data_IF_280310716664
#
_entry.id   IF_280310716664
#
_cell.length_a   1.000
_cell.length_b   1.000
_cell.length_c   1.000
_cell.angle_alpha   90.00
_cell.angle_beta   90.00
_cell.angle_gamma   90.00
#
_symmetry.space_group_name_H-M   'P 1'
#
loop_
_entity.id
_entity.type
_entity.pdbx_description
1 polymer ?
#
# COMPACT_ATOMS: atom_id res chain seq x y z
N UNK A 1 -14.05 68.09 -29.65
CA UNK A 1 -14.84 68.20 -28.40
C UNK A 1 -15.64 67.12 -28.70
N UNK A 2 -15.46 65.54 -28.56
CA UNK A 2 -16.05 64.77 -28.17
C UNK A 2 -15.40 63.12 -27.24
N UNK A 3 -14.16 63.47 -26.99
CA UNK A 3 -13.55 62.12 -26.38
C UNK A 3 -13.48 62.16 -24.64
N UNK A 4 -13.93 63.68 -24.24
CA UNK A 4 -13.76 63.94 -22.71
C UNK A 4 -14.72 63.14 -21.84
N UNK A 5 -15.92 62.32 -22.51
CA UNK A 5 -17.21 62.90 -22.16
C UNK A 5 -17.65 61.14 -21.27
N UNK A 6 -16.84 59.97 -22.07
CA UNK A 6 -16.73 58.53 -22.10
C UNK A 6 -15.99 58.29 -20.34
N UNK A 7 -14.75 59.21 -20.12
CA UNK A 7 -13.62 58.58 -19.12
C UNK A 7 -14.49 59.18 -17.75
N UNK A 8 -15.54 59.94 -17.70
CA UNK A 8 -16.09 59.93 -16.55
C UNK A 8 -16.88 59.48 -15.47
N UNK A 9 -17.31 58.69 -16.39
CA UNK A 9 -18.62 57.26 -15.82
C UNK A 9 -17.90 56.18 -15.48
N UNK A 10 -16.58 56.05 -15.86
CA UNK A 10 -15.92 54.19 -15.47
C UNK A 10 -14.80 54.71 -14.17
N UNK A 11 -14.52 55.69 -13.98
CA UNK A 11 -14.09 56.26 -12.98
C UNK A 11 -14.73 56.16 -10.98
N UNK A 12 -16.16 56.64 -11.39
CA UNK A 12 -16.72 56.50 -10.29
C UNK A 12 -17.43 55.27 -9.72
N UNK A 13 -17.05 54.20 -10.73
CA UNK A 13 -17.86 53.04 -10.13
C UNK A 13 -16.60 51.78 -8.77
N UNK A 14 -15.37 52.27 -9.32
CA UNK A 14 -14.37 51.81 -8.35
C UNK A 14 -14.37 52.24 -7.07
N UNK A 15 -14.82 53.41 -6.99
CA UNK A 15 -14.18 54.35 -5.96
C UNK A 15 -15.25 53.47 -4.43
N UNK A 16 -16.39 53.04 -4.51
CA UNK A 16 -17.13 52.72 -3.81
C UNK A 16 -17.94 50.87 -3.44
N UNK A 17 -16.14 50.01 -4.04
CA UNK A 17 -16.24 49.13 -3.47
C UNK A 17 -16.06 48.81 -1.84
N UNK A 18 -16.67 47.90 -0.94
CA UNK A 18 -16.53 48.18 0.19
C UNK A 18 -15.81 47.46 0.71
N UNK A 19 -14.40 48.00 1.82
CA UNK A 19 -13.23 47.45 2.18
C UNK A 19 -13.50 46.19 2.26
N UNK A 20 -14.79 45.42 2.91
CA UNK A 20 -15.46 44.23 2.82
C UNK A 20 -15.19 42.92 2.15
N UNK A 21 -14.96 43.70 0.48
CA UNK A 21 -14.76 42.68 -0.39
C UNK A 21 -13.69 42.21 -0.98
N UNK A 22 -12.41 43.36 -0.53
CA UNK A 22 -11.07 43.24 -0.59
C UNK A 22 -10.65 42.30 0.62
N UNK A 23 -11.47 41.84 1.64
CA UNK A 23 -11.07 41.12 2.44
C UNK A 23 -11.20 39.63 2.60
N UNK A 24 -12.36 39.19 1.62
CA UNK A 24 -13.18 38.10 1.41
C UNK A 24 -12.17 37.48 0.07
N UNK A 25 -11.80 38.06 -0.82
CA UNK A 25 -11.02 38.07 -1.78
C UNK A 25 -9.61 37.39 -1.25
N UNK A 26 -9.16 37.81 -0.08
CA UNK A 26 -7.84 37.63 0.20
C UNK A 26 -8.23 35.95 1.18
N UNK A 27 -8.86 36.04 1.54
CA UNK A 27 -9.62 34.47 2.33
C UNK A 27 -9.38 33.30 1.41
N UNK A 28 -10.35 33.71 0.09
CA UNK A 28 -10.25 32.90 -0.92
C UNK A 28 -8.91 32.36 -1.84
N UNK A 29 -7.72 32.95 -1.50
CA UNK A 29 -6.83 32.76 -2.66
C UNK A 29 -6.16 32.00 -1.49
N UNK A 30 -5.77 31.85 -0.29
CA UNK A 30 -5.37 30.70 0.67
C UNK A 30 -5.41 29.59 0.67
N UNK A 31 -7.09 29.06 0.32
CA UNK A 31 -7.46 27.76 0.13
C UNK A 31 -6.84 26.90 -0.70
N UNK A 32 -6.03 27.06 -1.24
CA UNK A 32 -5.59 25.59 -1.80
C UNK A 32 -3.96 25.87 -1.78
N UNK A 33 -3.30 25.33 -1.22
CA UNK A 33 -2.17 24.66 -0.98
C UNK A 33 -2.04 23.65 0.17
N UNK A 34 -3.06 22.88 -0.11
CA UNK A 34 -2.83 21.62 0.76
C UNK A 34 -2.16 20.60 -0.49
N UNK A 35 -1.31 20.36 -0.36
CA UNK A 35 -0.34 19.48 -1.07
C UNK A 35 -0.31 17.76 -0.07
N UNK A 36 -1.25 17.03 -0.36
CA UNK A 36 -1.75 15.83 -0.11
C UNK A 36 0.06 15.05 0.39
N UNK A 37 -0.08 15.24 1.43
CA UNK A 37 0.99 14.63 1.69
C UNK A 37 0.76 13.13 2.25
N UNK A 38 1.08 12.42 1.21
CA UNK A 38 0.77 11.07 0.78
C UNK A 38 2.40 10.38 1.37
N UNK A 39 1.87 9.57 2.54
CA UNK A 39 2.50 9.13 3.72
C UNK A 39 3.32 7.42 2.74
N UNK A 40 4.30 7.73 2.12
CA UNK A 40 4.98 6.78 1.43
C UNK A 40 4.64 5.27 2.04
N UNK A 41 4.55 5.31 3.74
CA UNK A 41 4.14 3.99 4.22
C UNK A 41 3.29 3.83 4.48
N UNK A 42 2.77 2.44 4.20
CA UNK A 42 1.25 2.05 4.72
C UNK A 42 1.49 1.14 5.68
N UNK A 43 1.10 0.82 6.95
CA UNK A 43 0.70 -0.13 7.63
C UNK A 43 -0.09 -1.12 7.54
N UNK A 44 0.28 -2.22 7.28
CA UNK A 44 -0.95 -3.55 6.76
C UNK A 44 -0.53 -4.10 8.02
N UNK A 45 -1.50 -4.76 8.27
CA UNK A 45 -1.75 -5.94 8.81
C UNK A 45 -1.84 -7.54 8.07
N UNK A 46 -0.62 -8.43 8.45
CA UNK A 46 -0.41 -9.55 7.22
C UNK A 46 -1.22 -10.29 8.68
N UNK A 47 -2.60 -11.56 7.90
CA UNK A 47 -2.52 -13.18 9.02
C UNK A 47 -1.93 -13.63 8.44
N UNK A 48 -0.85 -14.31 9.87
CA UNK A 48 -0.16 -15.34 9.31
C UNK A 48 -0.43 -17.08 9.88
N UNK A 49 -0.26 -17.90 9.03
CA UNK A 49 -0.89 -19.18 9.86
C UNK A 49 0.49 -20.37 10.06
N UNK A 50 1.72 -20.16 9.37
CA UNK A 50 2.94 -20.90 9.96
C UNK A 50 4.29 -19.77 9.20
N UNK A 51 5.32 -20.01 9.78
CA UNK A 51 6.67 -19.84 9.63
C UNK A 51 7.56 -21.01 9.56
N UNK A 52 8.60 -20.62 8.31
CA UNK A 52 9.59 -21.68 8.19
C UNK A 52 10.94 -21.38 7.70
N UNK A 53 12.18 -21.19 8.23
CA UNK A 53 13.08 -21.04 7.54
C UNK A 53 13.48 -22.26 6.04
N UNK A 54 12.69 -23.34 5.52
CA UNK A 54 12.35 -23.74 4.71
C UNK A 54 10.90 -23.75 3.71
N UNK A 55 12.02 -23.27 2.34
CA UNK A 55 10.68 -22.98 1.70
C UNK A 55 10.02 -23.95 1.11
N UNK A 56 10.31 -25.19 0.63
CA UNK A 56 9.23 -26.42 0.17
C UNK A 56 8.47 -26.62 1.33
N UNK A 57 8.67 -26.39 2.73
CA UNK A 57 7.69 -27.00 3.32
C UNK A 57 6.84 -25.59 3.66
N UNK A 58 7.15 -24.67 3.85
CA UNK A 58 6.28 -23.15 3.37
C UNK A 58 5.38 -23.60 2.27
N UNK A 59 5.71 -24.11 0.89
CA UNK A 59 5.49 -24.12 -0.55
C UNK A 59 3.61 -25.23 -0.18
N UNK A 60 4.48 -26.52 0.68
CA UNK A 60 3.18 -27.22 0.90
C UNK A 60 2.64 -26.78 2.22
N UNK A 61 2.79 -25.87 3.04
CA UNK A 61 1.44 -25.46 3.85
C UNK A 61 0.35 -24.97 3.04
N UNK A 62 1.40 -23.86 2.09
CA UNK A 62 0.58 -23.19 1.51
C UNK A 62 -0.40 -23.43 0.70
N UNK A 63 0.05 -24.48 -0.65
CA UNK A 63 -0.74 -25.75 -0.61
C UNK A 63 -1.76 -26.49 0.01
N UNK A 64 -1.76 -26.30 1.18
CA UNK A 64 -2.88 -27.20 1.95
C UNK A 64 -3.69 -25.78 2.15
N UNK A 65 -3.28 -24.60 3.10
CA UNK A 65 -4.29 -23.69 3.20
C UNK A 65 -5.15 -23.45 2.19
N UNK A 66 -4.78 -23.34 0.61
CA UNK A 66 -5.37 -23.31 -0.27
C UNK A 66 -6.50 -24.06 -0.38
N UNK A 67 -6.52 -25.49 -0.10
CA UNK A 67 -7.72 -26.51 -0.16
C UNK A 67 -8.91 -26.19 1.57
N UNK A 68 -8.29 -25.78 1.84
CA UNK A 68 -8.92 -25.17 3.65
C UNK A 68 -9.12 -23.86 3.69
N UNK A 69 -9.55 -23.14 2.76
CA UNK A 69 -9.16 -21.63 3.04
C UNK A 69 -10.24 -21.77 1.39
N UNK A 70 -10.05 -22.17 0.74
CA UNK A 70 -10.77 -21.78 -0.65
C UNK A 70 -10.16 -20.33 -1.37
N UNK A 71 -9.04 -19.93 -0.53
CA UNK A 71 -8.20 -18.89 -1.43
C UNK A 71 -7.22 -18.96 -2.19
N UNK A 72 -6.94 -18.02 -3.38
CA UNK A 72 -6.29 -18.26 -4.26
C UNK A 72 -4.60 -17.98 -3.85
N UNK A 73 -3.88 -18.74 -4.32
CA UNK A 73 -2.78 -19.02 -3.99
C UNK A 73 -2.28 -18.34 -4.98
N UNK A 74 -1.61 -16.87 -4.64
CA UNK A 74 -1.39 -15.94 -5.37
C UNK A 74 0.65 -15.51 -4.93
N UNK A 75 1.60 -16.40 -5.46
CA UNK A 75 2.57 -16.37 -5.50
C UNK A 75 3.59 -15.50 -6.29
N UNK A 76 2.61 -14.83 -6.95
CA UNK A 76 3.67 -13.70 -7.60
C UNK A 76 4.03 -14.06 -8.54
N UNK A 77 4.64 -15.43 -9.25
CA UNK A 77 5.68 -15.94 -9.87
C UNK A 77 6.77 -15.91 -9.16
N UNK A 78 6.66 -15.75 -7.56
CA UNK A 78 8.12 -15.93 -6.56
C UNK A 78 8.86 -16.89 -6.61
N UNK A 79 10.44 -17.27 -6.74
CA UNK A 79 10.76 -18.50 -6.73
C UNK A 79 11.97 -17.96 -5.45
N UNK A 80 12.56 -18.69 -4.65
CA UNK A 80 13.37 -19.16 -3.86
C UNK A 80 14.85 -18.46 -4.01
N UNK A 81 15.37 -18.03 -3.71
CA UNK A 81 16.30 -17.22 -4.08
C UNK A 81 17.30 -16.48 -3.28
N UNK A 82 18.98 -17.02 -2.85
CA UNK A 82 19.69 -17.32 -2.25
C UNK A 82 19.85 -15.90 -1.58
N UNK A 83 20.10 -14.62 -2.05
CA UNK A 83 20.54 -13.51 -1.74
C UNK A 83 19.41 -12.13 -0.89
N UNK A 84 17.60 -12.44 -1.65
CA UNK A 84 16.73 -11.93 -0.81
C UNK A 84 15.42 -13.06 -0.16
N UNK A 85 15.97 -14.34 0.07
CA UNK A 85 15.11 -15.34 0.30
C UNK A 85 13.63 -15.68 -1.07
N UNK A 86 13.49 -14.62 -1.57
CA UNK A 86 12.56 -14.70 -2.68
C UNK A 86 12.98 -13.85 -4.09
N UNK A 87 12.38 -14.01 -5.01
CA UNK A 87 13.05 -13.14 -6.22
C UNK A 87 11.54 -13.59 -7.29
N UNK A 88 11.52 -12.61 -8.19
CA UNK A 88 11.33 -12.91 -9.34
C UNK A 88 11.82 -13.78 -10.70
N UNK A 89 11.50 -14.23 -11.17
CA UNK A 89 12.56 -15.18 -12.24
C UNK A 89 13.74 -14.53 -12.59
N UNK A 90 14.69 -14.37 -12.96
CA UNK A 90 15.80 -13.80 -13.93
C UNK A 90 15.23 -12.94 -15.09
N UNK A 91 14.65 -13.90 -15.75
CA UNK A 91 14.23 -13.94 -17.54
C UNK A 91 13.47 -12.68 -17.21
N UNK A 92 12.09 -13.00 -16.00
CA UNK A 92 11.19 -11.76 -15.64
C UNK A 92 11.76 -10.35 -15.68
N UNK A 93 13.11 -10.34 -14.87
CA UNK A 93 13.46 -9.31 -14.17
C UNK A 93 14.24 -8.78 -15.71
N UNK A 94 14.67 -9.39 -16.59
CA UNK A 94 15.73 -8.80 -17.86
C UNK A 94 14.42 -8.33 -18.73
N UNK A 95 13.34 -9.22 -18.86
CA UNK A 95 12.62 -8.57 -19.90
C UNK A 95 11.75 -7.47 -19.32
N UNK A 96 11.50 -6.98 -18.04
CA UNK A 96 10.82 -5.83 -17.47
C UNK A 96 12.07 -4.42 -17.50
N UNK A 97 13.19 -5.30 -17.60
CA UNK A 97 14.36 -4.06 -16.91
C UNK A 97 14.99 -3.58 -15.61
N UNK A 98 14.31 -4.91 -14.98
CA UNK A 98 14.52 -4.49 -13.64
C UNK A 98 15.28 -5.07 -12.76
N UNK A 99 17.27 -5.29 -12.05
CA UNK A 99 17.87 -5.57 -11.42
C UNK A 99 17.40 -6.87 -10.83
N UNK A 100 18.09 -7.86 -11.29
CA UNK A 100 17.84 -9.27 -10.86
C UNK A 100 19.15 -9.85 -9.49
N UNK A 101 18.76 -9.88 -8.25
CA UNK A 101 16.78 -10.00 -8.10
C UNK A 101 16.24 -9.11 -7.51
N UNK A 102 15.20 -9.20 -8.07
CA UNK A 102 13.98 -8.22 -7.98
C UNK A 102 12.71 -8.75 -6.57
N UNK A 103 12.51 -8.17 -5.78
CA UNK A 103 11.69 -8.70 -5.02
C UNK A 103 10.43 -7.21 -4.73
N UNK A 104 9.14 -7.33 -4.53
CA UNK A 104 8.22 -6.67 -4.12
C UNK A 104 7.46 -6.80 -3.22
N UNK A 105 7.38 -6.11 -1.94
CA UNK A 105 6.83 -6.25 -0.81
C UNK A 105 5.13 -6.55 -1.01
N UNK A 106 4.80 -7.95 -0.46
CA UNK A 106 3.36 -7.71 -0.21
C UNK A 106 2.38 -6.88 0.39
N UNK A 107 1.35 -6.21 -0.40
CA UNK A 107 0.70 -5.04 0.46
C UNK A 107 1.18 -3.69 0.00
N UNK A 108 1.79 -3.54 -0.90
CA UNK A 108 1.99 -2.79 -1.67
C UNK A 108 1.06 -2.63 -2.92
N UNK A 109 -0.06 -3.46 -3.30
CA UNK A 109 -0.41 -3.59 -4.45
C UNK A 109 -2.08 -4.17 -3.82
N UNK A 110 -2.63 -4.64 -4.17
CA UNK A 110 -4.09 -4.89 -4.05
C UNK A 110 -4.73 -6.01 -2.42
N UNK A 111 -4.48 -5.12 -1.78
CA UNK A 111 -5.43 -6.32 -0.07
C UNK A 111 -6.43 -6.87 -0.15
N UNK A 112 -6.41 -7.74 0.53
CA UNK A 112 -7.43 -8.89 0.77
C UNK A 112 -7.28 -10.88 1.03
N UNK A 113 -7.77 -10.86 0.16
CA UNK A 113 -7.66 -12.60 1.01
C UNK A 113 -7.06 -13.51 -0.08
N UNK A 114 -5.63 -14.10 0.01
CA UNK A 114 -4.87 -14.89 -0.75
C UNK A 114 -3.83 -15.50 -0.21
N UNK A 115 -3.48 -16.61 -0.49
CA UNK A 115 -2.26 -17.49 -0.02
C UNK A 115 -1.08 -16.68 -0.77
N UNK A 116 0.18 -16.85 0.19
CA UNK A 116 1.20 -16.30 -0.15
C UNK A 116 2.31 -16.89 0.40
N UNK A 117 3.67 -16.87 -0.13
CA UNK A 117 5.14 -17.09 0.83
C UNK A 117 5.38 -16.06 1.01
N UNK A 118 5.80 -15.35 1.65
CA UNK A 118 6.79 -14.16 1.66
C UNK A 118 8.01 -14.61 2.40
N UNK A 119 8.94 -13.70 2.14
CA UNK A 119 10.49 -13.72 3.18
C UNK A 119 10.44 -12.72 4.31
N UNK A 120 10.98 -12.63 5.26
CA UNK A 120 11.01 -11.87 6.09
C UNK A 120 11.73 -10.88 6.60
N UNK A 121 13.11 -10.67 5.82
CA UNK A 121 14.09 -10.13 5.58
C UNK A 121 13.70 -8.83 5.13
N UNK A 122 12.40 -8.41 4.52
CA UNK A 122 12.35 -7.48 3.96
C UNK A 122 10.96 -6.63 4.85
N UNK A 123 11.15 -7.15 5.76
CA UNK A 123 9.68 -6.29 6.63
C UNK A 123 10.15 -6.34 7.62
N UNK A 124 10.01 -4.94 7.98
CA UNK A 124 10.15 -4.54 9.64
C UNK A 124 9.53 -4.63 10.37
N UNK A 125 10.34 -4.94 11.62
CA UNK A 125 9.91 -6.20 12.77
C UNK A 125 9.30 -7.64 12.88
N UNK A 126 9.87 -8.25 11.62
CA UNK A 126 10.25 -9.37 11.96
C UNK A 126 11.05 -10.38 12.22
N UNK A 127 10.79 -11.46 12.87
CA UNK A 127 12.44 -12.11 12.94
C UNK A 127 13.33 -12.52 11.40
N UNK A 128 13.97 -12.28 11.22
CA UNK A 128 14.87 -12.49 9.70
C UNK A 128 14.69 -13.90 9.62
N UNK A 129 15.32 -14.37 8.13
CA UNK A 129 15.70 -15.83 8.16
C UNK A 129 14.13 -16.90 8.20
N UNK A 130 12.97 -15.92 7.80
CA UNK A 130 12.07 -17.18 7.46
C UNK A 130 10.97 -16.72 6.59
N UNK A 131 10.64 -17.96 5.92
CA UNK A 131 9.12 -17.81 4.75
C UNK A 131 8.10 -18.00 5.75
N UNK A 132 7.56 -17.08 5.77
CA UNK A 132 6.07 -16.82 6.61
C UNK A 132 4.92 -17.07 5.44
N UNK A 133 3.99 -17.80 5.74
CA UNK A 133 2.57 -18.05 4.83
C UNK A 133 1.49 -17.02 5.51
N UNK A 134 1.29 -16.31 4.68
CA UNK A 134 0.09 -15.04 4.40
C UNK A 134 -0.62 -15.03 3.69
N UNK A 135 -2.18 -15.32 4.76
CA UNK A 135 -3.72 -15.69 4.17
C UNK A 135 -4.30 -14.51 3.86
N UNK A 136 -4.21 -13.70 4.14
CA UNK A 136 -4.56 -12.18 3.53
C UNK A 136 -3.49 -10.96 4.50
N UNK A 137 -3.85 -9.89 3.54
CA UNK A 137 -3.63 -8.63 4.37
C UNK A 137 -4.31 -7.43 4.60
N UNK A 138 -4.65 -6.59 5.29
CA UNK A 138 -5.42 -5.41 4.89
C UNK A 138 -4.81 -4.43 5.62
N UNK A 139 -4.92 -2.51 4.73
CA UNK A 139 -4.82 -1.48 5.72
C UNK A 139 -5.09 -1.64 7.30
N UNK A 140 -4.29 -0.79 7.73
CA UNK A 140 -4.52 -0.92 9.26
C UNK A 140 -5.63 0.31 9.60
N UNK A 141 -6.24 0.58 8.58
CA UNK A 141 -7.75 1.11 8.60
C UNK A 141 -8.61 0.14 8.44
N UNK A 142 -8.55 -0.90 7.77
CA UNK A 142 -9.56 -1.87 7.72
C UNK A 142 -9.75 -3.18 8.85
N UNK A 143 -9.02 -2.60 10.18
CA UNK A 143 -9.21 -3.65 11.26
C UNK A 143 -10.18 -4.39 11.33
N UNK A 144 -11.22 -4.31 10.88
CA UNK A 144 -12.49 -4.91 11.47
C UNK A 144 -12.63 -6.44 10.32
N UNK A 145 -12.76 -6.05 8.86
CA UNK A 145 -11.68 -6.60 8.08
C UNK A 145 -10.98 -7.92 8.37
N UNK A 146 -9.93 -7.31 9.18
CA UNK A 146 -8.65 -8.12 9.22
C UNK A 146 -9.09 -8.70 10.50
N UNK A 147 -9.79 -8.48 11.46
CA UNK A 147 -10.21 -9.76 12.50
C UNK A 147 -11.29 -10.76 12.26
N UNK A 148 -12.31 -9.98 11.65
CA UNK A 148 -13.24 -10.86 10.82
C UNK A 148 -12.58 -11.87 10.17
N UNK A 149 -11.64 -12.07 9.37
CA UNK A 149 -10.64 -12.64 8.67
C UNK A 149 -9.83 -13.39 9.62
N UNK A 150 -8.92 -13.19 10.47
CA UNK A 150 -8.52 -14.05 11.39
C UNK A 150 -9.70 -14.77 12.25
N UNK A 151 -10.55 -14.72 12.46
CA UNK A 151 -12.00 -15.48 12.96
C UNK A 151 -11.75 -16.86 12.02
N UNK A 152 -12.19 -16.41 10.72
CA UNK A 152 -12.67 -17.49 10.01
C UNK A 152 -11.37 -18.19 9.80
N UNK A 153 -10.19 -18.12 9.82
CA UNK A 153 -8.73 -18.37 9.43
C UNK A 153 -8.45 -19.44 10.73
N UNK A 154 -8.71 -18.56 12.06
CA UNK A 154 -8.56 -19.49 12.86
C UNK A 154 -9.54 -20.74 13.35
N UNK A 155 -11.00 -21.02 12.38
CA UNK A 155 -11.28 -22.28 12.29
C UNK A 155 -10.72 -23.21 11.84
N UNK A 156 -9.83 -23.13 10.86
CA UNK A 156 -8.89 -24.02 10.27
C UNK A 156 -7.38 -23.68 11.09
N UNK A 157 -6.63 -22.84 11.46
CA UNK A 157 -5.58 -22.21 11.87
C UNK A 157 -5.59 -21.65 13.09
N UNK A 158 -5.90 -22.86 13.99
CA UNK A 158 -5.74 -21.96 15.67
C UNK A 158 -5.29 -21.22 15.64
N UNK A 159 -3.42 -21.40 15.52
CA UNK A 159 -2.37 -20.78 16.02
C UNK A 159 -2.00 -19.49 15.40
N UNK A 160 -2.88 -19.14 13.97
CA UNK A 160 -3.12 -18.07 13.38
C UNK A 160 -3.02 -16.48 13.65
N UNK A 161 -2.11 -15.78 13.50
CA UNK A 161 -2.05 -14.35 14.49
C UNK A 161 -1.89 -13.15 13.60
N UNK A 162 -2.07 -11.95 13.91
CA UNK A 162 -2.11 -11.14 13.20
C UNK A 162 -0.60 -10.22 13.34
N UNK A 163 -0.03 -9.99 12.38
CA UNK A 163 1.24 -9.15 12.49
C UNK A 163 1.11 -8.29 11.57
N UNK A 164 1.61 -6.99 12.44
CA UNK A 164 2.17 -5.28 11.23
C UNK A 164 2.87 -5.23 10.94
N UNK A 165 2.98 -4.62 9.36
CA UNK A 165 4.45 -4.31 9.03
C UNK A 165 3.82 -3.16 8.35
N UNK A 166 5.05 -1.81 7.99
CA UNK A 166 5.08 -1.03 7.41
C UNK A 166 5.44 -1.46 6.01
N UNK A 167 4.25 -1.15 4.59
CA UNK A 167 4.57 -1.32 3.78
C UNK A 167 5.31 0.16 2.96
N UNK A 168 6.20 0.01 2.19
CA UNK A 168 6.79 1.47 1.36
C UNK A 168 6.13 1.08 0.33
N UNK A 169 5.06 2.62 -0.20
CA UNK A 169 4.32 2.83 -1.47
C UNK A 169 5.03 3.72 -2.55
N UNK A 170 6.10 4.35 -2.04
CA UNK A 170 6.90 5.71 -2.92
C UNK A 170 7.63 4.90 -4.01
N UNK A 171 7.88 5.62 -5.14
CA UNK A 171 8.86 4.97 -6.19
C UNK A 171 9.80 4.12 -5.46
N UNK A 172 9.45 2.92 -6.76
CA UNK A 172 10.89 2.06 -6.22
C UNK A 172 11.93 1.98 -7.22
N UNK A 173 12.97 2.79 -7.25
CA UNK A 173 13.88 2.92 -7.72
C UNK A 173 15.33 2.31 -7.54
#
# INVERSE_FOLDING_TARGET
MKIKKLLFNFFIYFCKMNKIIIIFITIILNVQLYAQDFSEIEKQGFIIIYASKNYEVSKKVANEAQKHLGYKLDLRNHIKNETLGLSLPKVVCEENGFEYPFYVQRGRAKDGNYISIEYTNIYNNFTEGFYIIVVANFSNTEKNKLKETLKFVKKHYEKAYIKYTDIYLGCMH
#
